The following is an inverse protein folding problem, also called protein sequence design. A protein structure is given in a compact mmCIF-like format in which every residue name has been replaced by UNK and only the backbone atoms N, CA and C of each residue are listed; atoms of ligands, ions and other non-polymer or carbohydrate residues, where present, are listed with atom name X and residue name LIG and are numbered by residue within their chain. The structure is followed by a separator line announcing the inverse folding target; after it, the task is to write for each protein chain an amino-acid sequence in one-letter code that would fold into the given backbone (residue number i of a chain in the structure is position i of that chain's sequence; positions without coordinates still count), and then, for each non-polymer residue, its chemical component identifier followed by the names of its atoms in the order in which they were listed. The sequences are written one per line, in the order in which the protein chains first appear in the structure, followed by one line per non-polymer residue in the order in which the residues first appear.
data_IF_572451100552
#
_entry.id   IF_572451100552
#
_cell.length_a   1.000
_cell.length_b   1.000
_cell.length_c   1.000
_cell.angle_alpha   90.00
_cell.angle_beta   90.00
_cell.angle_gamma   90.00
#
_symmetry.space_group_name_H-M   'P 1'
#
loop_
_entity.id
_entity.type
_entity.pdbx_description
1 polymer ?
#
# COMPACT_ATOMS: atom_id res chain seq x y z
N UNK A 1 34.28 3.51 -60.32
CA UNK A 1 35.29 4.07 -60.07
C UNK A 1 34.17 5.14 -59.06
N UNK A 2 34.06 5.53 -57.87
CA UNK A 2 35.02 6.14 -56.81
C UNK A 2 33.98 5.24 -55.87
N UNK A 3 35.22 4.94 -55.20
CA UNK A 3 35.08 4.45 -53.56
C UNK A 3 34.74 5.56 -52.61
N UNK A 4 33.59 5.48 -51.25
CA UNK A 4 33.68 6.40 -50.16
C UNK A 4 32.78 5.06 -49.10
N UNK A 5 33.93 4.26 -48.73
CA UNK A 5 33.51 3.98 -47.46
C UNK A 5 33.62 5.13 -46.29
N UNK A 6 33.19 5.39 -46.01
CA UNK A 6 32.66 5.61 -44.58
C UNK A 6 32.47 5.07 -43.15
N UNK A 7 33.94 5.06 -42.65
CA UNK A 7 33.63 4.20 -41.31
C UNK A 7 33.14 4.90 -40.54
N UNK A 8 32.82 4.71 -39.53
CA UNK A 8 31.56 5.02 -37.91
C UNK A 8 32.49 5.72 -36.98
N UNK A 9 32.71 6.91 -37.21
CA UNK A 9 33.13 7.48 -35.96
C UNK A 9 33.55 6.41 -34.57
N UNK A 10 34.47 6.52 -34.00
CA UNK A 10 35.14 5.71 -32.92
C UNK A 10 33.83 6.69 -31.69
N UNK A 11 33.34 6.33 -30.85
CA UNK A 11 32.65 6.79 -29.97
C UNK A 11 33.24 6.58 -28.90
N UNK A 12 34.44 7.31 -28.24
CA UNK A 12 35.48 7.28 -27.37
C UNK A 12 34.39 7.27 -25.77
N UNK A 13 34.89 5.82 -24.95
CA UNK A 13 34.61 6.13 -23.69
C UNK A 13 35.46 6.73 -22.74
N UNK A 14 34.92 7.82 -22.51
CA UNK A 14 34.87 8.71 -21.09
C UNK A 14 34.11 9.19 -20.69
N UNK A 15 33.05 9.33 -20.33
CA UNK A 15 31.86 9.23 -19.25
C UNK A 15 32.57 8.53 -18.05
N UNK A 16 33.39 9.37 -17.25
CA UNK A 16 33.29 9.17 -15.62
C UNK A 16 32.41 8.81 -15.12
N UNK A 17 31.50 7.72 -15.14
CA UNK A 17 30.62 7.41 -13.85
C UNK A 17 30.41 8.24 -11.99
N UNK A 18 30.74 9.34 -12.15
CA UNK A 18 30.56 10.39 -11.33
C UNK A 18 29.49 9.16 -10.23
N UNK A 19 30.12 8.77 -9.23
CA UNK A 19 29.19 8.05 -8.04
C UNK A 19 29.12 8.88 -7.22
N UNK A 20 27.82 9.46 -7.02
CA UNK A 20 27.35 9.96 -6.15
C UNK A 20 26.97 8.58 -4.66
N UNK A 21 27.42 9.19 -3.55
CA UNK A 21 27.07 8.63 -2.45
C UNK A 21 26.39 9.16 -1.72
N UNK A 22 25.17 9.07 -1.28
CA UNK A 22 24.46 9.95 0.00
C UNK A 22 24.77 9.28 1.31
N UNK A 23 25.35 9.54 1.89
CA UNK A 23 24.90 9.43 3.50
C UNK A 23 23.57 8.91 4.00
N UNK A 24 23.22 7.75 4.41
CA UNK A 24 22.45 7.87 5.47
C UNK A 24 22.19 8.17 6.77
N UNK A 25 20.79 9.63 6.63
CA UNK A 25 20.47 9.90 8.09
C UNK A 25 19.90 9.00 8.89
N UNK A 26 19.10 8.19 8.71
CA UNK A 26 18.38 7.53 9.32
C UNK A 26 18.75 5.67 9.05
N UNK A 27 19.75 4.90 9.84
CA UNK A 27 19.61 3.56 9.80
C UNK A 27 18.73 3.41 10.20
N UNK A 28 18.24 2.05 8.49
CA UNK A 28 16.86 1.40 9.45
C UNK A 28 17.40 0.01 9.96
N UNK A 29 16.64 -0.26 11.25
CA UNK A 29 16.48 -1.82 12.02
C UNK A 29 15.22 -2.24 11.71
N UNK A 30 15.29 -3.54 12.46
CA UNK A 30 14.13 -4.30 12.39
C UNK A 30 12.48 -4.16 12.45
N UNK A 31 13.11 -3.32 13.68
CA UNK A 31 11.16 -3.29 13.86
C UNK A 31 10.65 -1.97 13.25
N UNK A 32 11.61 -1.34 12.32
CA UNK A 32 11.24 -0.29 11.60
C UNK A 32 10.23 -0.97 10.42
N UNK A 33 9.24 -0.82 11.09
CA UNK A 33 7.77 -1.66 9.33
C UNK A 33 6.75 -0.08 9.73
N UNK A 34 5.75 -0.63 8.75
CA UNK A 34 4.65 0.43 8.18
C UNK A 34 3.50 0.58 9.50
N UNK A 35 3.18 -0.32 10.51
CA UNK A 35 2.51 -0.04 11.43
C UNK A 35 3.65 0.45 12.27
N UNK A 36 4.76 0.33 12.92
CA UNK A 36 5.77 1.32 13.26
C UNK A 36 5.75 2.49 13.30
N UNK A 37 6.08 2.94 11.64
CA UNK A 37 5.93 4.56 11.41
C UNK A 37 4.45 5.21 11.63
N UNK A 38 3.02 4.51 12.23
CA UNK A 38 2.23 4.43 12.41
C UNK A 38 1.92 5.04 13.97
N UNK A 39 2.36 4.18 14.58
CA UNK A 39 2.74 4.19 15.91
C UNK A 39 3.52 5.18 16.33
N UNK A 40 4.46 5.09 15.52
CA UNK A 40 5.57 6.35 15.97
C UNK A 40 4.91 8.05 15.81
N UNK A 41 3.94 7.87 14.89
CA UNK A 41 3.31 9.01 14.72
C UNK A 41 2.59 9.36 16.20
N UNK A 42 1.59 8.54 16.09
CA UNK A 42 0.46 8.64 17.46
C UNK A 42 1.37 8.55 18.46
N UNK A 43 2.82 8.99 19.01
CA UNK A 43 3.62 8.41 20.34
C UNK A 43 4.12 10.18 20.42
N UNK A 44 4.28 10.36 19.20
CA UNK A 44 4.57 11.78 18.80
C UNK A 44 3.46 13.42 18.95
N UNK A 45 2.71 12.71 17.95
CA UNK A 45 1.91 13.97 18.40
C UNK A 45 0.13 12.77 18.31
N UNK A 46 0.00 12.31 19.07
CA UNK A 46 -1.48 11.73 19.36
C UNK A 46 -2.78 12.18 18.70
N UNK A 47 -3.08 13.53 19.45
CA UNK A 47 -3.99 14.95 18.68
C UNK A 47 -3.52 15.51 17.44
N UNK A 48 -2.14 15.37 17.31
CA UNK A 48 -2.54 16.23 15.93
C UNK A 48 -3.13 15.44 14.67
N UNK A 49 -3.46 16.20 13.60
CA UNK A 49 -4.26 15.69 12.38
C UNK A 49 -3.44 14.85 11.65
N UNK A 50 -3.82 13.92 11.18
CA UNK A 50 -3.18 12.98 10.55
C UNK A 50 -3.88 12.95 8.60
N UNK A 51 -5.03 12.60 8.64
CA UNK A 51 -5.57 12.33 7.34
C UNK A 51 -7.43 13.13 7.27
N UNK A 52 -7.33 13.85 6.32
CA UNK A 52 -8.75 14.57 5.88
C UNK A 52 -9.79 13.68 4.71
N UNK A 53 -10.29 13.65 4.75
CA UNK A 53 -11.54 13.39 3.99
C UNK A 53 -12.49 14.22 3.67
N UNK A 54 -13.86 14.54 2.34
CA UNK A 54 -14.48 14.82 2.34
C UNK A 54 -15.85 14.65 2.77
N UNK A 55 -16.63 15.06 3.74
CA UNK A 55 -17.52 14.83 4.17
C UNK A 55 -18.79 14.41 3.01
N UNK A 56 -18.93 13.03 2.94
CA UNK A 56 -20.06 12.45 1.69
C UNK A 56 -21.44 13.76 1.72
N UNK A 57 -22.19 14.29 2.93
CA UNK A 57 -22.64 14.91 2.61
C UNK A 57 -22.52 16.88 2.83
N UNK A 58 -21.39 17.19 2.34
CA UNK A 58 -20.84 18.63 2.30
C UNK A 58 -19.48 18.97 1.82
N UNK A 59 -19.33 20.13 1.81
CA UNK A 59 -18.01 20.60 1.07
C UNK A 59 -16.83 20.64 1.87
N UNK A 60 -17.05 20.43 3.40
CA UNK A 60 -16.40 20.61 4.21
C UNK A 60 -15.29 19.08 3.94
N UNK A 61 -13.90 19.57 4.20
CA UNK A 61 -13.03 17.97 5.21
C UNK A 61 -13.22 17.80 6.45
N UNK A 62 -13.17 16.77 6.96
CA UNK A 62 -13.07 16.28 8.09
C UNK A 62 -11.66 15.90 8.30
N UNK A 63 -11.02 16.44 9.77
CA UNK A 63 -9.84 16.32 9.78
C UNK A 63 -9.98 15.13 10.97
N UNK A 64 -9.33 14.22 11.03
CA UNK A 64 -8.99 13.07 11.98
C UNK A 64 -7.78 12.94 12.61
N UNK A 65 -7.60 12.74 13.96
CA UNK A 65 -5.87 13.04 14.86
C UNK A 65 -4.90 11.41 14.18
N UNK A 66 -3.91 11.43 14.55
CA UNK A 66 -3.11 10.11 14.67
C UNK A 66 -4.01 8.80 15.45
N UNK A 67 -4.34 9.09 16.55
CA UNK A 67 -4.93 8.15 17.70
C UNK A 67 -6.50 7.78 17.16
N UNK A 68 -7.21 9.10 16.13
CA UNK A 68 -8.22 8.46 16.25
C UNK A 68 -8.40 7.46 14.99
N UNK A 69 -7.13 7.62 13.85
CA UNK A 69 -6.73 6.93 12.30
C UNK A 69 -6.50 5.82 13.20
N UNK A 70 -5.51 5.69 13.97
CA UNK A 70 -4.93 4.19 14.47
C UNK A 70 -5.86 3.33 15.16
N UNK A 71 -6.93 4.19 15.93
CA UNK A 71 -8.22 3.53 16.68
C UNK A 71 -8.70 2.46 15.56
N UNK A 72 -8.97 2.94 14.40
CA UNK A 72 -9.76 2.49 13.20
C UNK A 72 -8.98 1.89 12.29
N UNK A 73 -7.43 2.03 12.03
CA UNK A 73 -6.57 1.10 11.58
C UNK A 73 -6.95 -0.81 12.62
N UNK A 74 -6.68 -0.35 13.38
CA UNK A 74 -6.91 -1.35 14.55
C UNK A 74 -8.27 -2.24 14.58
N UNK A 75 -9.30 -1.69 14.69
CA UNK A 75 -10.60 -2.09 14.29
C UNK A 75 -10.56 -2.73 13.04
N UNK A 76 -10.27 -2.13 11.64
CA UNK A 76 -10.32 -3.01 10.27
C UNK A 76 -9.34 -4.27 10.52
N UNK A 77 -8.39 -3.87 10.89
CA UNK A 77 -7.13 -5.12 11.41
C UNK A 77 -7.86 -6.44 11.86
N UNK A 78 -8.45 -5.83 13.22
CA UNK A 78 -9.18 -6.99 13.72
C UNK A 78 -10.36 -7.88 13.04
N UNK A 79 -11.21 -7.01 11.95
CA UNK A 79 -12.23 -7.73 11.21
C UNK A 79 -11.31 -8.28 10.15
N UNK A 80 -10.45 -8.06 10.13
CA UNK A 80 -9.81 -9.09 8.83
C UNK A 80 -9.15 -10.14 9.22
N UNK A 81 -8.64 -10.59 10.50
CA UNK A 81 -8.33 -11.41 11.55
C UNK A 81 -9.20 -12.35 11.95
N UNK A 82 -10.76 -11.32 11.72
CA UNK A 82 -12.16 -12.40 12.03
C UNK A 82 -12.59 -12.86 10.70
N UNK A 83 -12.08 -12.38 9.81
CA UNK A 83 -12.55 -13.17 8.55
C UNK A 83 -11.58 -14.52 8.06
N UNK A 84 -10.32 -14.65 9.17
CA UNK A 84 -9.72 -15.95 9.17
C UNK A 84 -8.35 -15.67 8.30
N UNK A 85 -8.13 -14.41 8.01
CA UNK A 85 -6.61 -14.39 7.42
C UNK A 85 -5.27 -14.11 8.32
N UNK A 86 -4.03 -15.08 7.80
CA UNK A 86 -3.10 -15.23 8.60
C UNK A 86 -2.14 -14.20 8.14
N UNK A 87 -1.13 -13.82 9.33
CA UNK A 87 0.14 -13.38 8.99
C UNK A 87 0.49 -13.51 7.46
N UNK A 88 0.75 -12.63 6.54
CA UNK A 88 1.77 -13.56 5.31
C UNK A 88 0.59 -13.04 4.09
N UNK A 89 -0.87 -14.17 4.45
CA UNK A 89 -1.79 -13.47 3.43
C UNK A 89 -1.76 -12.79 2.81
N UNK A 90 -2.12 -12.59 1.52
CA UNK A 90 -2.56 -11.57 0.70
C UNK A 90 -3.21 -10.81 0.29
N UNK A 91 -4.10 -9.66 0.25
CA UNK A 91 -4.88 -8.78 0.18
C UNK A 91 -5.10 -8.15 -1.04
N UNK A 92 -5.95 -8.46 -1.74
CA UNK A 92 -6.48 -7.19 -3.11
C UNK A 92 -6.71 -5.66 -2.04
N UNK A 93 -6.33 -4.79 -2.81
CA UNK A 93 -7.29 -3.50 -3.11
C UNK A 93 -7.52 -3.00 -4.25
N UNK A 94 -8.58 -2.70 -5.08
CA UNK A 94 -9.07 -2.16 -5.97
C UNK A 94 -9.96 -0.98 -6.24
N UNK A 95 -9.56 0.08 -5.92
CA UNK A 95 -10.41 1.27 -5.73
C UNK A 95 -9.26 2.95 -6.47
N UNK A 96 -10.17 3.83 -6.58
CA UNK A 96 -9.57 4.74 -6.55
C UNK A 96 -8.84 5.26 -5.48
N UNK A 97 -7.88 6.21 -5.35
CA UNK A 97 -7.41 7.35 -4.20
C UNK A 97 -8.30 7.55 -3.11
N UNK A 98 -8.49 6.58 -2.19
CA UNK A 98 -9.50 7.84 -1.12
C UNK A 98 -8.79 6.47 0.41
N UNK A 99 -9.57 7.49 1.06
CA UNK A 99 -9.99 7.17 2.85
C UNK A 99 -9.70 5.93 2.74
N UNK A 100 -10.57 5.31 2.25
CA UNK A 100 -10.82 3.71 2.41
C UNK A 100 -9.82 2.82 2.15
N UNK A 101 -9.65 3.45 1.14
CA UNK A 101 -7.49 2.59 0.32
C UNK A 101 -6.36 2.87 1.77
N UNK A 102 -6.22 4.10 2.28
CA UNK A 102 -4.99 4.21 3.42
C UNK A 102 -5.77 3.44 4.36
N UNK A 103 -6.82 3.65 5.11
CA UNK A 103 -7.50 2.74 5.90
C UNK A 103 -7.11 1.44 5.62
N UNK A 104 -7.73 0.53 4.83
CA UNK A 104 -7.27 -0.93 4.20
C UNK A 104 -5.79 -1.36 4.51
N UNK A 105 -4.69 -0.07 3.97
CA UNK A 105 -2.97 -0.36 3.58
C UNK A 105 -2.87 -0.71 5.10
N UNK A 106 -2.89 0.38 5.95
CA UNK A 106 -2.46 0.38 7.59
C UNK A 106 -3.24 -0.74 8.15
N UNK A 107 -4.86 -0.70 7.57
CA UNK A 107 -5.33 -2.18 8.65
C UNK A 107 -4.38 -3.12 8.10
N UNK A 108 -4.55 -3.81 6.52
CA UNK A 108 -4.18 -4.98 6.37
C UNK A 108 -2.19 -4.82 6.97
N UNK A 109 -1.53 -3.86 7.08
CA UNK A 109 -0.07 -4.48 7.55
C UNK A 109 -0.24 -4.47 9.33
N UNK A 110 -0.81 -3.87 10.18
CA UNK A 110 -1.34 -3.92 11.24
C UNK A 110 -1.92 -5.77 11.85
N UNK A 111 -2.71 -6.17 10.46
CA UNK A 111 -2.97 -7.70 10.61
C UNK A 111 -1.77 -8.73 10.49
N UNK A 112 -0.11 -8.23 9.54
CA UNK A 112 0.53 -8.58 9.57
C UNK A 112 0.06 -9.61 7.74
N UNK A 113 -0.68 -8.97 6.98
CA UNK A 113 -1.13 -9.00 5.96
C UNK A 113 0.19 -8.22 4.71
N UNK A 114 -0.11 -9.10 3.18
CA UNK A 114 0.45 -8.66 2.24
C UNK A 114 -0.22 -7.85 1.26
N UNK A 115 -0.09 -6.31 1.06
CA UNK A 115 -1.27 -6.02 0.36
C UNK A 115 -0.98 -5.84 -1.22
N UNK A 116 -1.77 -5.84 -1.72
CA UNK A 116 -1.87 -6.27 -3.20
C UNK A 116 -2.36 -5.01 -3.85
N UNK A 117 -2.29 -4.11 -4.43
CA UNK A 117 -2.82 -2.56 -5.22
C UNK A 117 -3.15 -3.72 -6.62
N UNK A 118 -4.28 -3.25 -6.87
CA UNK A 118 -4.75 -3.78 -8.27
C UNK A 118 -5.89 -2.11 -8.72
N UNK A 119 -5.19 -1.70 -9.78
CA UNK A 119 -5.77 -0.73 -10.44
C UNK A 119 -7.36 -0.39 -11.11
N UNK A 120 -8.05 0.24 -10.83
CA UNK A 120 -9.45 0.25 -10.80
C UNK A 120 -10.16 0.00 -12.55
N UNK A 121 -8.91 0.84 -12.98
CA UNK A 121 -9.15 0.39 -14.77
C UNK A 121 -8.70 -0.84 -15.34
N UNK A 122 -8.39 -1.99 -14.64
CA UNK A 122 -7.99 -3.09 -14.82
C UNK A 122 -9.08 -4.08 -15.30
N UNK A 123 -8.32 -4.90 -16.67
CA UNK A 123 -9.47 -5.78 -16.96
C UNK A 123 -9.59 -6.75 -15.81
N UNK A 124 -10.78 -7.56 -16.57
CA UNK A 124 -10.95 -8.79 -15.77
C UNK A 124 -9.78 -10.01 -15.65
N UNK A 125 -9.44 -9.88 -17.17
CA UNK A 125 -8.11 -10.56 -17.25
C UNK A 125 -6.77 -10.19 -16.70
N UNK A 126 -6.57 -9.01 -16.66
CA UNK A 126 -5.40 -8.42 -15.73
C UNK A 126 -5.42 -8.38 -14.21
N UNK A 127 -6.94 -8.36 -13.43
CA UNK A 127 -7.35 -8.64 -12.17
C UNK A 127 -7.55 -10.45 -12.04
N UNK A 128 -7.75 -11.19 -12.41
CA UNK A 128 -7.47 -12.40 -12.63
C UNK A 128 -6.23 -13.25 -12.15
N UNK A 129 -5.45 -11.79 -12.97
CA UNK A 129 -3.93 -13.01 -13.58
C UNK A 129 -3.18 -12.44 -12.05
N UNK A 130 -3.38 -11.33 -11.41
CA UNK A 130 -2.85 -10.59 -10.39
C UNK A 130 -3.56 -11.67 -9.29
N UNK A 131 -4.67 -11.74 -9.03
CA UNK A 131 -5.08 -12.71 -7.99
C UNK A 131 -4.77 -13.71 -7.72
N UNK A 132 -4.31 -14.25 -8.82
CA UNK A 132 -4.20 -15.83 -8.64
C UNK A 132 -2.73 -15.93 -8.51
N UNK A 133 -1.90 -14.76 -8.92
CA UNK A 133 -0.21 -15.08 -9.25
C UNK A 133 0.32 -14.51 -7.71
N UNK A 134 -0.37 -13.45 -7.33
CA UNK A 134 0.10 -13.36 -6.00
C UNK A 134 -1.02 -14.36 -4.76
N UNK A 135 -2.08 -15.08 -5.45
CA UNK A 135 -2.82 -15.69 -4.10
C UNK A 135 -3.36 -15.05 -3.23
N UNK A 136 -4.02 -13.55 -3.69
CA UNK A 136 -5.09 -12.88 -2.87
C UNK A 136 -6.09 -13.93 -2.40
N UNK A 137 -6.08 -13.77 -0.65
CA UNK A 137 -7.21 -14.68 -0.02
C UNK A 137 -8.70 -13.98 0.11
N UNK A 138 -8.14 -12.02 0.00
CA UNK A 138 -9.70 -11.42 -0.15
C UNK A 138 -9.15 -10.03 -0.84
N UNK A 139 -10.24 -9.96 -1.03
CA UNK A 139 -10.11 -8.25 -2.26
C UNK A 139 -11.22 -7.43 -1.88
N UNK A 140 -10.89 -5.88 -1.43
CA UNK A 140 -11.98 -5.31 -1.43
C UNK A 140 -11.88 -4.25 -2.68
N UNK A 141 -13.24 -3.93 -2.96
CA UNK A 141 -13.24 -3.93 -4.19
C UNK A 141 -13.69 -1.92 -4.18
N UNK A 142 -14.23 -1.42 -4.90
CA UNK A 142 -14.54 0.35 -4.52
C UNK A 142 -16.12 0.18 -4.98
N UNK A 143 -16.41 -0.31 -5.82
CA UNK A 143 -18.11 0.05 -6.19
C UNK A 143 -18.80 -1.72 -7.22
N UNK A 144 -19.68 -1.33 -6.98
CA UNK A 144 -20.86 -2.96 -7.23
C UNK A 144 -20.30 -3.71 -8.98
N UNK A 145 -19.53 -2.71 -9.54
CA UNK A 145 -19.47 -2.83 -10.79
C UNK A 145 -17.87 -3.52 -10.64
N UNK A 146 -16.97 -3.38 -9.85
CA UNK A 146 -15.88 -4.28 -9.83
C UNK A 146 -16.27 -5.58 -9.04
N UNK A 147 -17.13 -5.20 -7.85
CA UNK A 147 -17.77 -6.59 -7.13
C UNK A 147 -18.42 -7.88 -8.18
N UNK A 148 -19.25 -7.33 -8.86
CA UNK A 148 -19.93 -7.90 -9.82
C UNK A 148 -18.25 -8.73 -10.68
N UNK A 149 -17.47 -8.08 -11.51
CA UNK A 149 -16.59 -8.46 -12.36
C UNK A 149 -15.42 -9.72 -11.66
N UNK A 150 -15.11 -9.08 -10.72
CA UNK A 150 -14.58 -10.41 -10.09
C UNK A 150 -15.08 -11.10 -8.94
N UNK A 151 -16.63 -11.19 -8.83
CA UNK A 151 -17.78 -12.38 -8.34
C UNK A 151 -17.20 -12.77 -9.51
N UNK A 152 -17.67 -13.00 -11.04
CA UNK A 152 -17.80 -13.79 -11.94
C UNK A 152 -16.77 -14.81 -11.98
N UNK A 153 -14.93 -13.91 -11.71
CA UNK A 153 -13.82 -14.64 -11.71
C UNK A 153 -14.35 -15.65 -10.47
N UNK A 154 -14.92 -15.56 -9.58
CA UNK A 154 -14.57 -16.73 -8.29
C UNK A 154 -15.19 -17.64 -8.81
N UNK A 155 -16.38 -17.95 -9.61
CA UNK A 155 -17.14 -18.42 -10.52
C UNK A 155 -16.93 -19.15 -11.32
N UNK A 156 -15.70 -19.21 -11.96
CA UNK A 156 -15.20 -19.38 -13.34
C UNK A 156 -13.52 -19.77 -13.46
N UNK A 157 -12.89 -19.31 -12.18
CA UNK A 157 -11.19 -19.71 -11.99
C UNK A 157 -11.49 -20.51 -10.67
N UNK A 158 -10.61 -21.79 -10.89
CA UNK A 158 -10.96 -22.55 -9.94
C UNK A 158 -10.12 -22.03 -8.54
N UNK A 159 -8.78 -21.52 -9.14
CA UNK A 159 -7.84 -21.09 -8.05
C UNK A 159 -8.42 -19.56 -7.29
N UNK A 160 -9.71 -18.86 -7.75
CA UNK A 160 -10.02 -17.79 -6.87
C UNK A 160 -11.46 -18.56 -6.15
N UNK A 161 -11.74 -19.63 -6.44
CA UNK A 161 -13.16 -20.06 -5.58
C UNK A 161 -13.53 -19.32 -4.42
N UNK A 162 -12.25 -19.03 -3.45
CA UNK A 162 -12.25 -18.97 -2.36
C UNK A 162 -12.02 -17.88 -2.01
N UNK A 163 -11.78 -16.70 -2.54
CA UNK A 163 -11.29 -15.61 -2.87
C UNK A 163 -12.37 -14.93 -1.94
N UNK A 164 -12.42 -14.30 -0.99
CA UNK A 164 -13.56 -13.11 -0.53
C UNK A 164 -13.40 -12.02 -1.44
N UNK A 165 -14.67 -11.35 -1.77
CA UNK A 165 -15.23 -10.24 -2.24
C UNK A 165 -15.69 -9.45 -1.30
N UNK A 166 -15.34 -8.30 -1.09
CA UNK A 166 -15.86 -7.18 -0.47
C UNK A 166 -15.69 -5.88 -1.06
N UNK A 167 -16.95 -4.71 -0.46
CA UNK A 167 -17.27 -3.50 -1.60
C UNK A 167 -17.39 -2.72 -0.09
N UNK A 168 -16.65 -1.18 -1.02
CA UNK A 168 -16.42 -0.14 -0.13
C UNK A 168 -17.88 0.80 -0.28
N UNK A 169 -18.68 0.25 -1.30
CA UNK A 169 -19.87 1.08 -1.82
C UNK A 169 -20.74 0.52 -0.81
N UNK A 170 -20.90 -0.83 -0.86
CA UNK A 170 -21.51 -2.04 0.30
C UNK A 170 -21.57 -1.59 2.11
N UNK A 171 -20.58 -0.95 2.13
CA UNK A 171 -19.75 -0.32 3.49
C UNK A 171 -19.63 -1.50 4.27
N UNK A 172 -19.30 -2.30 3.31
CA UNK A 172 -18.25 -3.98 4.04
C UNK A 172 -17.24 -3.69 4.88
N UNK A 173 -16.86 -2.72 4.87
CA UNK A 173 -15.36 -1.99 5.98
C UNK A 173 -15.82 -1.78 6.84
N UNK A 174 -17.34 -1.07 7.24
CA UNK A 174 -17.96 -1.39 8.41
C UNK A 174 -18.52 -2.66 8.83
N UNK A 175 -18.90 -3.59 7.82
CA UNK A 175 -18.83 -4.88 8.25
C UNK A 175 -17.66 -5.77 9.32
N UNK A 176 -16.28 -5.22 8.69
CA UNK A 176 -15.25 -5.83 9.36
C UNK A 176 -14.94 -5.16 10.37
N UNK A 177 -15.19 -3.94 10.85
CA UNK A 177 -15.45 -3.31 12.65
C UNK A 177 -16.06 -4.11 13.47
N UNK A 178 -17.33 -4.46 12.83
CA UNK A 178 -18.31 -5.10 13.41
C UNK A 178 -18.02 -6.69 13.80
N UNK A 179 -17.02 -7.31 12.84
CA UNK A 179 -16.85 -8.46 12.69
C UNK A 179 -15.53 -9.00 14.28
N UNK A 180 -14.58 -7.54 13.99
CA UNK A 180 -13.31 -7.61 14.66
C UNK A 180 -13.81 -7.87 16.49
N UNK A 181 -14.82 -7.19 16.61
CA UNK A 181 -15.31 -7.04 18.27
C UNK A 181 -14.80 -8.04 18.99
N UNK A 182 -14.74 -9.41 18.28
CA UNK A 182 -14.17 -10.50 19.27
C UNK A 182 -13.31 -11.04 19.51
N UNK A 183 -12.07 -10.36 18.41
CA UNK A 183 -10.53 -10.68 18.14
C UNK A 183 -9.77 -10.23 19.72
N UNK A 184 -8.97 -11.18 20.08
CA UNK A 184 -8.34 -10.80 21.24
C UNK A 184 -7.39 -9.58 20.63
N UNK A 185 -7.26 -8.79 21.79
CA UNK A 185 -6.88 -7.64 21.75
C UNK A 185 -5.08 -7.65 21.87
N UNK A 186 -4.41 -8.13 22.50
CA UNK A 186 -3.17 -8.99 22.04
C UNK A 186 -3.06 -9.64 21.00
N UNK A 187 -4.04 -10.46 19.91
CA UNK A 187 -3.74 -10.46 18.64
C UNK A 187 -2.85 -9.78 17.77
N UNK A 188 -3.26 -8.63 17.56
CA UNK A 188 -2.72 -7.30 16.38
C UNK A 188 -1.97 -7.12 17.03
N UNK A 189 -1.40 -7.10 18.32
CA UNK A 189 0.01 -6.61 18.81
C UNK A 189 0.75 -7.97 18.77
N UNK A 190 0.66 -8.89 19.27
CA UNK A 190 1.51 -10.57 18.44
C UNK A 190 1.88 -10.29 17.01
N UNK A 191 0.83 -9.91 15.80
CA UNK A 191 1.44 -9.64 14.66
C UNK A 191 2.08 -8.79 14.41
N UNK A 192 1.83 -7.66 14.40
CA UNK A 192 2.86 -6.97 14.68
C UNK A 192 4.29 -7.02 15.10
N UNK A 193 4.30 -7.19 16.09
CA UNK A 193 5.53 -8.01 16.92
C UNK A 193 6.73 -8.58 16.19
N UNK A 194 5.61 -9.81 15.00
CA UNK A 194 6.44 -10.71 14.61
C UNK A 194 7.31 -10.09 13.55
N UNK A 195 6.39 -8.72 12.96
CA UNK A 195 6.65 -8.28 11.59
C UNK A 195 8.47 -7.39 11.95
N UNK A 196 9.19 -8.10 10.62
CA UNK A 196 10.46 -6.93 10.66
C UNK A 196 10.43 -6.39 9.59
N UNK A 197 11.65 -5.67 9.17
CA UNK A 197 11.86 -4.43 8.17
C UNK A 197 12.14 -5.84 6.80
N UNK A 198 12.56 -6.80 6.92
CA UNK A 198 12.36 -7.82 5.93
C UNK A 198 11.28 -8.51 5.46
N UNK A 199 10.04 -8.49 6.56
CA UNK A 199 8.55 -8.63 6.44
C UNK A 199 8.10 -8.10 4.94
N UNK A 200 7.57 -9.19 3.94
CA UNK A 200 7.15 -8.68 2.99
C UNK A 200 5.40 -7.68 2.97
N UNK A 201 5.36 -6.33 2.58
CA UNK A 201 4.94 -5.46 2.58
C UNK A 201 3.17 -5.49 1.81
N UNK A 202 4.23 -5.59 0.43
CA UNK A 202 3.19 -5.06 -1.14
C UNK A 202 3.53 -6.00 -1.92
N UNK A 203 3.18 -6.45 -2.63
CA UNK A 203 3.77 -6.88 -4.32
C UNK A 203 3.04 -5.98 -5.41
N UNK A 204 3.54 -5.39 -6.09
CA UNK A 204 2.93 -4.15 -6.95
C UNK A 204 3.92 -4.37 -8.37
N UNK A 205 2.20 -4.61 -9.58
CA UNK A 205 2.54 -5.29 -10.27
C UNK A 205 2.84 -4.18 -11.42
N UNK A 206 3.72 -4.37 -12.51
CA UNK A 206 4.05 -3.50 -13.42
C UNK A 206 3.88 -4.39 -14.69
N UNK A 207 3.62 -3.09 -15.81
CA UNK A 207 3.25 -3.29 -17.04
C UNK A 207 5.27 -3.98 -17.20
N UNK A 208 5.48 -5.10 -17.78
CA UNK A 208 6.58 -5.33 -18.14
C UNK A 208 6.40 -5.38 -19.42
N UNK A 209 8.06 -5.25 -20.37
CA UNK A 209 8.02 -5.22 -21.79
C UNK A 209 7.93 -6.44 -22.54
N UNK A 210 7.58 -7.50 -21.46
CA UNK A 210 7.55 -8.83 -22.03
C UNK A 210 6.19 -9.59 -21.95
N UNK A 211 4.99 -9.26 -21.73
CA UNK A 211 3.55 -9.26 -21.89
C UNK A 211 2.76 -9.08 -20.52
N UNK A 212 2.86 -10.64 -19.94
CA UNK A 212 2.18 -10.07 -18.32
C UNK A 212 2.70 -9.34 -17.35
N UNK A 213 1.78 -8.69 -16.87
CA UNK A 213 2.54 -7.93 -15.46
C UNK A 213 2.98 -8.80 -14.71
N UNK A 214 4.70 -8.23 -13.76
CA UNK A 214 5.36 -8.96 -12.80
C UNK A 214 5.04 -8.18 -11.86
N UNK A 215 4.77 -9.29 -10.71
CA UNK A 215 4.70 -8.87 -9.19
C UNK A 215 6.18 -8.38 -8.71
N UNK A 216 6.24 -6.94 -7.86
CA UNK A 216 7.31 -6.83 -7.61
C UNK A 216 7.18 -6.84 -5.73
N UNK A 217 7.73 -7.59 -5.49
CA UNK A 217 8.19 -7.77 -3.91
C UNK A 217 8.68 -6.34 -3.14
N UNK A 218 8.04 -5.99 -2.18
CA UNK A 218 8.54 -4.45 -1.69
C UNK A 218 8.35 -4.64 0.51
N UNK A 219 9.64 -5.28 0.72
CA UNK A 219 9.08 -4.99 2.26
C UNK A 219 8.98 -4.00 2.99
N UNK A 220 8.44 -3.94 4.26
CA UNK A 220 8.13 -2.90 5.27
C UNK A 220 9.15 -2.00 5.17
N UNK A 221 10.51 -2.70 4.97
CA UNK A 221 12.53 -1.97 5.49
C UNK A 221 12.36 -0.99 3.74
N UNK A 222 12.04 -1.68 2.98
CA UNK A 222 12.27 -0.64 1.67
C UNK A 222 11.16 0.12 1.41
N UNK A 223 9.80 0.43 2.26
CA UNK A 223 9.10 1.50 2.12
C UNK A 223 9.65 2.69 3.12
N UNK A 224 9.77 2.37 4.21
CA UNK A 224 9.89 3.11 5.80
C UNK A 224 11.52 3.60 5.16
N UNK A 225 12.40 3.11 4.82
CA UNK A 225 13.92 3.33 4.57
C UNK A 225 13.63 4.47 3.69
N UNK A 226 12.83 4.32 2.50
CA UNK A 226 13.35 5.32 1.76
C UNK A 226 12.11 6.99 2.41
N UNK A 227 10.99 6.39 3.13
CA UNK A 227 10.65 7.72 3.46
C UNK A 227 11.39 8.20 4.98
N UNK A 228 11.75 7.49 5.51
CA UNK A 228 12.70 8.01 6.74
C UNK A 228 13.85 8.72 6.37
N UNK A 229 14.64 8.44 5.33
CA UNK A 229 16.04 9.05 4.33
C UNK A 229 15.90 10.08 3.47
N UNK A 230 14.42 10.32 2.63
CA UNK A 230 14.27 11.33 1.82
C UNK A 230 13.72 12.36 2.54
N UNK A 231 12.49 12.63 3.64
CA UNK A 231 11.43 13.19 4.21
C UNK A 231 12.61 14.46 4.67
N UNK A 232 13.53 14.18 5.50
CA UNK A 232 14.82 14.84 6.22
C UNK A 232 15.51 15.65 5.31
N UNK A 233 15.63 15.52 3.54
CA UNK A 233 15.80 16.17 2.56
C UNK A 233 15.27 17.54 1.98
N UNK A 234 13.89 16.91 2.14
CA UNK A 234 12.94 17.95 1.82
C UNK A 234 12.15 18.50 2.55
N UNK A 235 12.43 19.12 3.63
CA UNK A 235 11.68 19.89 4.58
C UNK A 235 10.65 20.77 4.15
N UNK A 236 10.81 21.23 3.57
CA UNK A 236 9.72 22.20 3.04
C UNK A 236 8.56 21.85 2.28
N UNK A 237 8.84 20.34 2.20
CA UNK A 237 7.32 19.68 1.61
C UNK A 237 7.01 19.02 2.79
N UNK A 238 7.99 18.34 3.06
CA UNK A 238 7.29 17.28 3.74
C UNK A 238 7.68 16.87 5.28
N UNK A 239 8.31 18.25 5.87
CA UNK A 239 9.24 18.46 6.91
C UNK A 239 7.48 19.17 8.05
N UNK A 240 7.32 19.23 9.18
CA UNK A 240 6.70 20.11 10.03
C UNK A 240 5.00 19.71 10.55
N UNK A 241 4.44 19.96 11.56
CA UNK A 241 3.33 19.55 11.77
C UNK A 241 2.07 20.20 11.45
N UNK A 242 2.90 21.27 10.26
CA UNK A 242 1.47 22.28 9.74
C UNK A 242 0.96 21.69 8.32
N UNK A 243 2.31 20.37 8.03
CA UNK A 243 2.58 20.31 6.44
C UNK A 243 1.11 19.70 6.03
N UNK A 244 0.47 20.13 4.59
CA UNK A 244 -0.81 19.31 4.06
C UNK A 244 -0.46 19.21 2.91
N UNK A 245 -0.73 17.77 3.06
CA UNK A 245 -0.20 16.90 1.63
C UNK A 245 -1.87 16.70 0.93
N UNK A 246 -2.23 17.07 -0.11
CA UNK A 246 -3.55 16.42 -1.13
C UNK A 246 -2.68 15.20 -2.14
N UNK A 247 -3.42 14.08 -1.32
CA UNK A 247 -2.94 12.72 -1.86
C UNK A 247 -3.84 12.32 -3.40
N UNK A 248 -3.52 12.64 -4.39
CA UNK A 248 -4.13 12.34 -5.70
C UNK A 248 -3.76 11.50 -6.48
N UNK A 249 -2.31 11.36 -5.89
CA UNK A 249 -1.53 9.89 -6.92
C UNK A 249 -2.43 8.65 -6.32
N UNK A 250 -2.29 7.73 -7.64
CA UNK A 250 -2.91 6.51 -7.59
C UNK A 250 -2.28 5.56 -6.48
N UNK A 251 -2.66 4.90 -5.32
CA UNK A 251 -2.11 4.52 -4.45
C UNK A 251 -2.00 3.17 -5.05
N UNK A 252 -2.43 2.36 -6.15
CA UNK A 252 -2.04 0.76 -6.58
C UNK A 252 -0.66 1.32 -7.53
N UNK A 253 -0.02 3.05 -7.48
CA UNK A 253 1.57 2.80 -8.15
C UNK A 253 2.41 3.54 -6.54
N UNK A 254 3.55 2.30 -7.16
CA UNK A 254 4.58 2.90 -5.81
C UNK A 254 4.75 4.06 -4.97
N UNK A 255 4.69 5.21 -5.88
CA UNK A 255 4.89 6.61 -5.39
C UNK A 255 4.20 6.94 -4.85
N UNK A 256 2.79 6.62 -5.39
CA UNK A 256 1.12 7.59 -4.11
C UNK A 256 1.52 6.62 -2.90
N UNK A 257 2.20 5.25 -2.70
CA UNK A 257 2.34 4.79 -1.99
C UNK A 257 3.30 5.08 -0.82
N UNK A 258 4.61 5.39 -1.31
CA UNK A 258 5.53 6.07 -0.92
C UNK A 258 5.04 7.78 0.01
N UNK A 259 4.45 8.34 -0.75
CA UNK A 259 3.79 9.78 -0.17
C UNK A 259 2.88 9.59 1.03
N UNK A 260 2.20 8.41 0.94
CA UNK A 260 0.92 8.08 1.53
C UNK A 260 1.64 7.91 2.76
N UNK A 261 3.03 6.89 2.99
CA UNK A 261 3.39 6.60 3.75
C UNK A 261 4.62 7.55 4.66
N UNK A 262 4.85 8.67 4.19
CA UNK A 262 5.96 9.29 4.24
C UNK A 262 5.47 10.98 5.38
N UNK A 263 3.97 11.31 4.93
CA UNK A 263 2.86 11.67 5.16
C UNK A 263 2.46 11.63 6.90
N UNK A 264 2.95 10.07 7.22
CA UNK A 264 2.43 9.62 8.42
C UNK A 264 3.67 9.77 9.40
#
# INVERSE_FOLDING_TARGET
MTDASARPANLSPSASSEEHTTELLVPVHDGMTTPWALAERVRRSPDGGLIARKSPLGRRWREMSASAFRTQVREVAAGLVARGLQPGDAIGIMSHTSYEWTLLDFAAWEAGLVVVPVYETSSAEQAQWILTDAGVRLIVVENEAMASMVGALTSTVPELESLQVLCIEREDVLGLIKAGRGVDAGELDRRTAALTSQSLATIVYTSGTTGRPKGVELSHGNLVHLCVNVCPHVPEVLGGDEVRFLLFLPLAHVLGRFVEIAVV
#
